data_IF_356667430299
#
_entry.id   IF_356667430299
#
_cell.length_a   1.000
_cell.length_b   1.000
_cell.length_c   1.000
_cell.angle_alpha   90.00
_cell.angle_beta   90.00
_cell.angle_gamma   90.00
#
_symmetry.space_group_name_H-M   'P 1'
#
loop_
_entity.id
_entity.type
_entity.pdbx_description
1 polymer ?
#
# COMPACT_ATOMS: atom_id res chain seq x y z
N UNK A 1 8.43 17.95 12.77
CA UNK A 1 7.97 18.26 11.80
C UNK A 1 7.59 16.81 10.81
N UNK A 2 6.72 16.65 10.58
CA UNK A 2 6.48 14.82 9.95
C UNK A 2 6.94 14.51 8.76
N UNK A 3 8.18 13.50 8.93
CA UNK A 3 8.58 12.74 7.38
C UNK A 3 7.32 12.45 7.04
N UNK A 4 7.06 13.55 5.76
CA UNK A 4 6.18 12.73 4.93
C UNK A 4 6.25 11.71 4.03
N UNK A 5 5.88 10.85 4.10
CA UNK A 5 5.84 9.24 3.77
C UNK A 5 5.53 9.08 2.45
N UNK A 6 6.60 8.75 1.17
CA UNK A 6 6.42 8.92 -0.11
C UNK A 6 4.78 7.80 -0.47
N UNK A 7 4.36 7.78 0.60
CA UNK A 7 2.86 7.01 0.74
C UNK A 7 1.88 7.83 0.71
N UNK A 8 1.99 9.70 1.64
CA UNK A 8 1.06 10.64 1.13
C UNK A 8 1.15 11.42 0.21
N UNK A 9 1.85 11.14 0.10
CA UNK A 9 3.03 12.41 -1.86
C UNK A 9 1.88 11.39 -2.61
N UNK A 10 1.91 9.90 -2.96
CA UNK A 10 1.15 9.10 -3.64
C UNK A 10 -0.40 9.23 -3.96
N UNK A 11 -0.70 9.11 -2.74
CA UNK A 11 -2.00 9.26 -2.13
C UNK A 11 -2.85 10.63 -2.53
N UNK A 12 -2.00 11.77 -1.82
CA UNK A 12 -2.70 13.00 -2.60
C UNK A 12 -1.76 13.41 -4.04
N UNK A 13 -1.43 13.10 -4.38
CA UNK A 13 -1.01 12.92 -6.17
C UNK A 13 -2.04 12.76 -7.07
N UNK A 14 -2.54 10.75 -6.28
CA UNK A 14 -4.08 10.51 -6.76
C UNK A 14 -5.05 11.00 -6.72
N UNK A 15 -5.50 12.30 -5.56
CA UNK A 15 -6.68 12.43 -5.01
C UNK A 15 -7.67 11.44 -4.25
N UNK A 16 -6.84 10.65 -4.05
CA UNK A 16 -7.57 9.77 -2.51
C UNK A 16 -7.12 10.22 -1.56
N UNK A 17 -8.75 10.01 -1.25
CA UNK A 17 -8.81 10.95 0.54
C UNK A 17 -8.99 10.15 1.55
N UNK A 18 -9.22 8.42 1.15
CA UNK A 18 -10.23 7.52 1.73
C UNK A 18 -9.21 6.04 1.71
N UNK A 19 -9.45 4.89 2.96
CA UNK A 19 -8.86 3.91 2.36
C UNK A 19 -9.57 2.74 1.78
N UNK A 20 -10.30 3.08 1.46
CA UNK A 20 -11.35 2.40 0.17
C UNK A 20 -11.03 2.71 -1.20
N UNK A 21 -10.58 4.07 -1.26
CA UNK A 21 -10.23 4.48 -2.48
C UNK A 21 -9.02 4.06 -2.53
N UNK A 22 -8.00 3.80 -1.76
CA UNK A 22 -7.05 3.27 -1.87
C UNK A 22 -6.61 1.85 -2.44
N UNK A 23 -7.46 0.92 -1.94
CA UNK A 23 -7.74 -0.60 -2.09
C UNK A 23 -8.46 -0.88 -3.60
N UNK A 24 -9.27 0.38 -3.96
CA UNK A 24 -9.85 0.23 -5.32
C UNK A 24 -9.08 0.85 -6.10
N UNK A 25 -8.04 1.71 -5.87
CA UNK A 25 -6.86 2.01 -6.61
C UNK A 25 -6.19 1.44 -7.69
N UNK A 26 -6.21 0.84 -8.55
CA UNK A 26 -5.33 0.69 -9.09
C UNK A 26 -4.23 0.91 -9.51
N UNK A 27 -3.61 2.17 -10.01
CA UNK A 27 -2.71 2.97 -9.68
C UNK A 27 -1.85 2.99 -8.54
N UNK A 28 -2.66 3.23 -7.06
CA UNK A 28 -1.57 3.02 -5.86
C UNK A 28 -1.55 1.95 -5.25
N UNK A 29 -2.33 0.47 -6.19
CA UNK A 29 -1.36 -0.69 -5.63
C UNK A 29 -0.44 -1.31 -6.63
N UNK A 30 -0.09 -0.27 -7.51
CA UNK A 30 1.23 -0.96 -8.81
C UNK A 30 2.04 0.28 -7.90
N UNK A 31 1.84 1.28 -7.78
CA UNK A 31 2.78 2.05 -7.07
C UNK A 31 3.44 1.23 -5.87
N UNK A 32 2.60 0.84 -5.04
CA UNK A 32 2.85 0.32 -3.78
C UNK A 32 3.78 -0.78 -4.44
N UNK A 33 3.43 -1.54 -4.93
CA UNK A 33 3.65 -3.11 -5.35
C UNK A 33 5.76 -2.73 -5.76
N UNK A 34 5.42 -1.34 -6.47
CA UNK A 34 6.70 -1.34 -7.11
C UNK A 34 8.16 -1.11 -5.88
N UNK A 35 7.29 0.13 -5.15
CA UNK A 35 7.74 0.97 -4.30
C UNK A 35 7.97 0.38 -2.76
N UNK A 36 7.51 -0.99 -2.34
CA UNK A 36 7.01 -1.32 -1.24
C UNK A 36 8.77 -1.52 -0.59
N UNK A 37 9.44 -1.80 -1.68
CA UNK A 37 10.78 -2.42 -1.03
C UNK A 37 11.78 -1.51 -1.06
N UNK A 38 11.45 -0.69 -1.70
CA UNK A 38 12.06 1.13 -1.62
C UNK A 38 11.52 2.15 -0.94
N UNK A 39 10.39 1.99 -0.28
CA UNK A 39 9.67 3.09 0.20
C UNK A 39 9.07 2.63 1.30
N UNK A 40 8.19 3.19 2.59
CA UNK A 40 7.88 3.01 3.40
C UNK A 40 6.33 2.86 3.07
N UNK A 41 5.94 2.20 3.31
CA UNK A 41 4.09 1.21 2.98
C UNK A 41 3.47 0.91 4.13
N UNK A 42 2.41 1.72 4.29
CA UNK A 42 1.80 1.02 5.76
C UNK A 42 1.10 -0.51 5.43
N UNK A 43 1.53 -1.39 6.99
CA UNK A 43 1.15 -2.55 6.72
C UNK A 43 0.03 -2.99 6.36
N UNK A 44 -1.04 -1.99 6.66
CA UNK A 44 -2.79 -2.15 6.67
C UNK A 44 -3.02 -1.90 5.57
N UNK A 45 -2.41 -1.28 4.77
CA UNK A 45 -2.21 -1.02 2.72
C UNK A 45 -1.55 -2.23 2.26
N UNK A 46 -1.09 -2.89 2.87
CA UNK A 46 -0.51 -4.28 2.61
C UNK A 46 -1.28 -5.42 2.52
N UNK A 47 -1.64 -5.55 3.99
CA UNK A 47 -2.92 -6.31 4.59
C UNK A 47 -4.49 -6.01 3.52
N UNK A 48 -4.72 -4.92 2.97
CA UNK A 48 -6.04 -4.63 2.38
C UNK A 48 -6.18 -5.00 0.85
N UNK A 49 -4.75 -5.23 0.52
CA UNK A 49 -4.88 -5.64 -1.15
C UNK A 49 -3.98 -7.18 -0.91
N UNK A 50 -3.67 -7.65 -0.08
CA UNK A 50 -2.94 -9.50 0.13
C UNK A 50 -1.98 -9.60 0.28
N UNK A 51 -1.08 -8.28 -0.19
CA UNK A 51 0.32 -8.18 -0.01
C UNK A 51 1.23 -8.84 1.09
N UNK A 52 0.57 -8.93 2.16
CA UNK A 52 0.99 -9.80 3.01
C UNK A 52 1.29 -10.79 3.02
N UNK A 53 2.66 -11.42 3.00
CA UNK A 53 3.03 -12.88 2.43
C UNK A 53 1.94 -13.78 3.11
N UNK A 54 1.45 -14.84 2.76
CA UNK A 54 0.60 -15.97 3.38
C UNK A 54 1.48 -16.95 3.63
N UNK A 55 1.65 -16.79 5.29
CA UNK A 55 2.12 -17.66 6.03
C UNK A 55 1.66 -19.09 6.30
N UNK A 56 0.18 -19.48 4.85
CA UNK A 56 -0.39 -20.35 5.33
C UNK A 56 -0.02 -21.34 3.92
N UNK A 57 1.35 -21.45 3.86
CA UNK A 57 1.97 -22.75 3.02
C UNK A 57 2.28 -23.43 3.72
N UNK A 58 1.77 -24.20 4.64
CA UNK A 58 1.91 -25.38 4.59
C UNK A 58 0.63 -26.45 5.31
N UNK A 59 0.32 -26.73 4.45
CA UNK A 59 -0.98 -27.92 3.98
C UNK A 59 -0.28 -29.26 4.55
N UNK A 60 -1.22 -29.98 5.44
CA UNK A 60 -0.97 -31.40 5.74
C UNK A 60 0.44 -32.05 6.04
#
# INVERSE_FOLDING_TARGET
MESKTSFDEIVRNLGLSSPAEYVSSAALKDWVRMNKDHKYVPQELLEAWGFAVDEASTSN
#
